data_IF_951452438831
#
_entry.id   IF_951452438831
#
_cell.length_a   1.000
_cell.length_b   1.000
_cell.length_c   1.000
_cell.angle_alpha   90.00
_cell.angle_beta   90.00
_cell.angle_gamma   90.00
#
_symmetry.space_group_name_H-M   'P 1'
#
loop_
_entity.id
_entity.type
_entity.pdbx_description
1 polymer ?
#
# COMPACT_ATOMS: atom_id res chain seq x y z
N UNK A 1 5.53 -6.95 -34.96
CA UNK A 1 5.94 -7.25 -33.91
C UNK A 1 5.06 -5.79 -33.14
N UNK A 2 3.95 -6.90 -31.87
CA UNK A 2 2.84 -6.12 -31.95
C UNK A 2 3.69 -5.89 -30.33
N UNK A 3 3.38 -4.71 -29.87
CA UNK A 3 3.24 -4.11 -28.44
C UNK A 3 1.89 -4.38 -27.70
N UNK A 4 2.62 -5.68 -27.21
CA UNK A 4 1.30 -6.28 -26.15
C UNK A 4 2.07 -5.89 -24.48
N UNK A 5 0.83 -5.55 -24.01
CA UNK A 5 0.99 -5.64 -22.65
C UNK A 5 2.01 -4.66 -21.15
N UNK A 6 1.48 -3.76 -21.52
CA UNK A 6 1.69 -2.85 -20.10
C UNK A 6 0.32 -2.45 -19.97
N UNK A 7 -0.54 -2.99 -19.74
CA UNK A 7 -2.05 -2.13 -19.03
C UNK A 7 -2.00 -3.21 -17.45
N UNK A 8 -2.37 -1.87 -16.59
CA UNK A 8 -2.32 -2.25 -15.40
C UNK A 8 -3.20 -3.30 -14.79
N UNK A 9 -4.56 -3.22 -15.64
CA UNK A 9 -5.52 -3.95 -15.70
C UNK A 9 -5.88 -5.47 -16.43
N UNK A 10 -4.19 -5.55 -17.03
CA UNK A 10 -4.35 -7.04 -18.18
C UNK A 10 -4.16 -8.34 -17.12
N UNK A 11 -5.81 -8.69 -16.50
CA UNK A 11 -5.99 -9.62 -15.88
C UNK A 11 -6.87 -10.20 -16.42
N UNK A 12 -7.07 -11.22 -17.28
CA UNK A 12 -8.00 -11.87 -17.46
C UNK A 12 -9.47 -11.21 -17.88
N UNK A 13 -10.35 -11.81 -18.93
CA UNK A 13 -11.50 -11.39 -19.20
C UNK A 13 -12.68 -10.93 -18.41
N UNK A 14 -12.57 -11.64 -16.81
CA UNK A 14 -13.74 -11.30 -15.87
C UNK A 14 -13.11 -10.07 -15.34
N UNK A 15 -13.32 -9.01 -14.88
CA UNK A 15 -13.18 -8.43 -13.58
C UNK A 15 -14.24 -9.00 -12.43
N UNK A 16 -13.43 -9.90 -11.52
CA UNK A 16 -13.66 -10.32 -10.12
C UNK A 16 -13.31 -11.80 -10.60
N UNK A 17 -11.96 -11.92 -9.72
CA UNK A 17 -11.90 -13.54 -9.13
C UNK A 17 -10.23 -14.02 -9.89
N UNK A 18 -9.18 -13.39 -9.32
CA UNK A 18 -8.31 -14.16 -9.33
C UNK A 18 -7.87 -15.60 -8.41
N UNK A 19 -8.34 -16.55 -9.36
CA UNK A 19 -7.50 -17.54 -8.91
C UNK A 19 -6.90 -18.53 -10.10
N UNK A 20 -5.68 -17.89 -10.30
CA UNK A 20 -4.70 -18.97 -10.76
C UNK A 20 -4.61 -20.00 -9.83
N UNK A 21 -5.12 -20.90 -10.23
CA UNK A 21 -4.79 -22.27 -9.42
C UNK A 21 -3.73 -22.70 -11.08
N UNK A 22 -2.45 -22.66 -10.66
CA UNK A 22 -1.23 -23.66 -10.83
C UNK A 22 -0.14 -22.92 -10.49
N UNK A 23 0.19 -24.27 -9.35
CA UNK A 23 1.85 -23.90 -8.55
C UNK A 23 2.77 -23.34 -9.17
N UNK A 24 2.84 -21.75 -9.75
CA UNK A 24 4.01 -21.04 -9.82
C UNK A 24 4.29 -20.97 -8.89
N UNK A 25 5.63 -21.35 -8.41
CA UNK A 25 6.70 -21.16 -7.06
C UNK A 25 6.72 -19.76 -7.78
N UNK A 26 6.40 -18.68 -7.08
CA UNK A 26 6.80 -17.58 -6.99
C UNK A 26 8.59 -17.32 -6.21
N UNK A 27 9.70 -17.76 -7.25
CA UNK A 27 10.37 -17.10 -6.77
C UNK A 27 10.52 -15.68 -6.64
N UNK A 28 10.86 -14.99 -5.66
CA UNK A 28 11.06 -13.74 -5.10
C UNK A 28 11.65 -13.31 -6.03
N UNK A 29 11.05 -12.11 -6.75
CA UNK A 29 12.02 -11.56 -7.55
C UNK A 29 13.05 -10.93 -7.22
N UNK A 30 14.33 -11.14 -7.56
CA UNK A 30 15.61 -11.05 -7.44
C UNK A 30 15.46 -9.32 -7.16
N UNK A 31 15.01 -8.56 -6.52
CA UNK A 31 15.37 -6.98 -6.36
C UNK A 31 16.56 -7.64 -6.43
N UNK A 32 17.47 -6.22 -7.14
CA UNK A 32 19.01 -6.36 -6.78
C UNK A 32 19.06 -6.02 -5.67
N UNK A 33 19.71 -7.13 -4.84
CA UNK A 33 20.05 -7.33 -4.10
C UNK A 33 21.34 -5.75 -3.32
N UNK A 34 20.61 -4.71 -2.68
CA UNK A 34 21.62 -3.48 -2.66
C UNK A 34 23.06 -4.22 -2.37
N UNK A 35 23.66 -3.68 -2.99
CA UNK A 35 25.35 -4.61 -3.37
C UNK A 35 25.73 -5.25 -1.73
N UNK A 36 25.83 -5.90 -1.13
CA UNK A 36 26.36 -6.09 0.27
C UNK A 36 27.28 -5.11 0.55
N UNK A 37 26.68 -4.44 1.73
CA UNK A 37 27.12 -3.37 2.20
C UNK A 37 28.73 -3.99 2.81
N UNK A 38 29.20 -4.00 2.33
CA UNK A 38 30.82 -4.53 3.19
C UNK A 38 31.10 -3.42 3.63
N UNK A 39 30.19 -3.39 5.17
CA UNK A 39 31.10 -2.20 6.65
C UNK A 39 29.76 -2.74 7.30
N UNK A 40 30.21 -3.07 8.10
CA UNK A 40 29.32 -3.73 9.11
C UNK A 40 28.62 -1.99 9.51
N UNK A 41 28.00 -1.90 8.95
CA UNK A 41 26.85 -0.34 9.63
C UNK A 41 26.28 -0.79 11.03
N UNK A 42 26.63 0.09 11.79
CA UNK A 42 26.41 0.07 13.44
C UNK A 42 24.61 0.00 12.77
N UNK A 43 24.24 -1.42 13.00
CA UNK A 43 22.83 -1.82 13.47
C UNK A 43 21.77 -0.53 14.30
N UNK A 44 21.36 0.67 13.48
CA UNK A 44 20.80 2.03 14.22
C UNK A 44 20.37 1.60 15.86
N UNK A 45 20.96 2.12 16.52
CA UNK A 45 20.56 1.71 17.99
C UNK A 45 18.51 1.54 17.96
N UNK A 46 18.03 2.54 17.24
CA UNK A 46 16.31 1.37 17.03
C UNK A 46 16.10 1.14 16.59
N UNK A 47 16.74 0.08 15.48
CA UNK A 47 16.55 -1.20 15.00
C UNK A 47 16.72 -2.22 16.01
N UNK A 48 17.57 -2.04 16.51
CA UNK A 48 18.36 -3.24 17.84
C UNK A 48 17.05 -3.23 18.38
N UNK A 49 17.08 -2.04 19.27
CA UNK A 49 15.58 -1.80 20.26
C UNK A 49 14.29 -2.69 20.03
N UNK A 50 13.99 -2.48 18.58
CA UNK A 50 12.73 -2.76 18.01
C UNK A 50 12.93 -4.36 17.65
N UNK A 51 14.00 -5.06 17.22
CA UNK A 51 14.45 -6.04 17.28
C UNK A 51 14.61 -6.91 18.51
N UNK A 52 15.04 -6.33 19.61
CA UNK A 52 15.46 -6.49 21.14
C UNK A 52 13.09 -7.02 21.40
N UNK A 53 12.71 -5.90 21.35
CA UNK A 53 11.49 -5.91 21.65
C UNK A 53 10.39 -6.89 21.50
N UNK A 54 10.67 -7.34 19.74
CA UNK A 54 10.03 -7.83 19.00
C UNK A 54 10.42 -9.61 19.57
N UNK A 55 11.64 -9.87 19.77
CA UNK A 55 11.94 -10.77 20.36
C UNK A 55 11.47 -11.05 21.51
N UNK A 56 11.30 -10.27 22.65
CA UNK A 56 10.70 -10.56 23.92
C UNK A 56 9.60 -10.56 23.67
N UNK A 57 8.78 -10.17 23.05
CA UNK A 57 7.51 -9.91 23.03
C UNK A 57 7.08 -11.07 22.14
N UNK A 58 7.57 -11.87 21.20
CA UNK A 58 7.03 -12.69 20.07
C UNK A 58 7.97 -14.10 20.68
N UNK A 59 8.88 -14.12 22.15
CA UNK A 59 9.46 -15.25 22.18
C UNK A 59 8.13 -16.66 22.83
N UNK A 60 7.32 -16.43 22.74
CA UNK A 60 6.79 -17.51 23.16
C UNK A 60 5.97 -17.91 21.58
N UNK A 61 5.94 -17.47 20.89
CA UNK A 61 5.77 -17.56 19.65
C UNK A 61 6.57 -18.62 18.91
N UNK A 62 8.23 -18.79 19.02
CA UNK A 62 9.02 -19.34 18.85
C UNK A 62 8.45 -20.54 19.49
N UNK A 63 8.12 -20.38 20.34
CA UNK A 63 7.71 -21.96 21.32
C UNK A 63 6.71 -22.29 20.70
N UNK A 64 5.38 -21.63 19.72
CA UNK A 64 4.15 -21.95 19.47
C UNK A 64 4.75 -22.59 18.08
N UNK A 65 5.74 -22.69 17.48
CA UNK A 65 5.71 -23.29 16.06
C UNK A 65 5.14 -22.01 14.82
N UNK A 66 5.49 -20.62 15.26
CA UNK A 66 4.67 -20.29 14.12
C UNK A 66 5.79 -19.67 13.13
N UNK A 67 4.94 -19.58 11.92
CA UNK A 67 6.12 -19.46 10.47
C UNK A 67 6.48 -18.70 10.35
N UNK A 68 7.78 -18.41 9.46
CA UNK A 68 8.79 -17.22 9.06
C UNK A 68 7.80 -16.53 8.64
N UNK A 69 7.50 -15.31 8.15
CA UNK A 69 7.26 -14.18 6.86
C UNK A 69 8.30 -13.98 6.45
N UNK A 70 8.08 -13.90 4.93
CA UNK A 70 8.66 -13.07 3.86
C UNK A 70 8.49 -11.54 3.52
N UNK A 71 9.26 -10.90 4.00
CA UNK A 71 9.11 -9.45 3.94
C UNK A 71 9.72 -9.02 2.18
N UNK A 72 8.54 -8.88 0.97
CA UNK A 72 8.72 -9.09 -0.41
C UNK A 72 9.90 -7.14 -0.32
N UNK A 73 9.99 -6.46 0.62
CA UNK A 73 10.68 -5.33 0.29
C UNK A 73 11.79 -5.08 1.09
N UNK A 74 12.25 -6.07 1.78
CA UNK A 74 13.84 -6.00 2.59
C UNK A 74 14.42 -7.29 2.37
N UNK A 75 13.57 -8.56 1.80
CA UNK A 75 14.14 -9.51 1.73
C UNK A 75 14.35 -10.50 3.41
N UNK A 76 13.68 -9.37 4.01
CA UNK A 76 13.67 -9.96 5.91
C UNK A 76 12.49 -11.60 6.29
N UNK A 77 13.16 -12.74 6.56
CA UNK A 77 12.99 -13.86 6.75
C UNK A 77 12.66 -13.91 8.03
N UNK A 78 11.58 -14.06 8.87
CA UNK A 78 11.30 -14.19 10.18
C UNK A 78 9.65 -13.91 11.38
N UNK A 79 9.51 -13.33 11.91
CA UNK A 79 8.67 -12.97 12.88
C UNK A 79 8.44 -11.74 12.62
N UNK A 80 7.43 -11.40 11.75
CA UNK A 80 6.80 -9.87 12.10
C UNK A 80 6.13 -9.50 13.25
N UNK A 81 6.02 -7.94 13.93
CA UNK A 81 5.98 -7.32 14.73
C UNK A 81 4.59 -7.55 14.63
N UNK A 82 4.15 -7.79 15.82
CA UNK A 82 2.33 -7.23 16.21
C UNK A 82 2.23 -5.55 16.63
N UNK A 83 1.22 -4.87 16.35
CA UNK A 83 1.05 -3.97 16.55
C UNK A 83 -0.61 -3.48 16.27
N UNK A 84 -0.88 -2.48 16.89
CA UNK A 84 -2.51 -2.14 17.00
C UNK A 84 -3.14 -2.39 18.33
N UNK A 85 -4.35 -1.74 19.01
CA UNK A 85 -5.44 -2.44 20.03
C UNK A 85 -6.94 -2.73 19.19
N UNK A 86 -6.95 -3.81 19.36
CA UNK A 86 -6.45 -5.14 19.74
C UNK A 86 -4.91 -5.46 18.71
N UNK A 87 -4.08 -5.98 19.49
CA UNK A 87 -2.53 -6.65 18.55
C UNK A 87 -3.60 -7.55 17.32
N UNK A 88 -2.78 -7.01 16.22
CA UNK A 88 -2.74 -7.58 14.87
C UNK A 88 -1.50 -7.68 14.86
N UNK A 89 -1.62 -9.49 14.91
CA UNK A 89 -0.27 -10.21 14.67
C UNK A 89 0.71 -10.03 13.46
N UNK A 90 2.12 -10.24 13.12
CA UNK A 90 2.61 -10.20 11.89
C UNK A 90 2.54 -9.04 10.89
N UNK A 91 2.08 -7.57 11.49
CA UNK A 91 1.62 -6.52 10.71
C UNK A 91 2.62 -5.87 10.34
N UNK A 92 4.20 -5.66 11.71
CA UNK A 92 4.86 -4.84 10.79
C UNK A 92 6.74 -5.74 10.73
N UNK A 93 7.19 -5.37 9.41
CA UNK A 93 8.46 -5.78 9.36
C UNK A 93 9.49 -5.47 10.18
N UNK A 94 10.20 -6.52 11.09
CA UNK A 94 11.05 -6.20 12.20
C UNK A 94 12.34 -5.21 11.31
N UNK A 95 12.55 -5.39 10.58
CA UNK A 95 13.91 -4.75 9.70
C UNK A 95 13.43 -3.73 9.28
N UNK A 96 12.60 -2.95 8.36
CA UNK A 96 12.13 -2.04 7.33
C UNK A 96 11.11 -1.33 8.11
N UNK A 97 10.14 -2.24 8.66
CA UNK A 97 9.57 -1.66 9.12
C UNK A 97 7.97 -1.73 8.48
N UNK A 98 8.08 -2.39 7.56
CA UNK A 98 6.54 -2.09 6.18
C UNK A 98 5.67 -2.70 7.12
N UNK A 99 4.31 -2.59 7.06
CA UNK A 99 2.86 -2.86 7.17
C UNK A 99 2.56 -3.61 5.94
N UNK A 100 1.04 -4.49 6.35
CA UNK A 100 0.64 -5.30 5.40
C UNK A 100 0.56 -4.41 4.02
N UNK A 101 -0.54 -3.33 4.05
CA UNK A 101 -0.33 -2.89 2.86
C UNK A 101 1.03 -1.94 2.01
N UNK A 102 1.65 -2.01 2.58
CA UNK A 102 3.34 -1.76 1.90
C UNK A 102 3.49 -2.84 0.93
N UNK A 103 3.36 -4.13 1.75
CA UNK A 103 4.15 -5.25 1.13
C UNK A 103 3.18 -5.80 0.00
N UNK A 104 2.16 -5.76 0.16
CA UNK A 104 1.15 -5.70 -0.49
C UNK A 104 1.21 -4.95 -2.43
N UNK A 105 1.30 -3.78 -1.59
CA UNK A 105 1.29 -2.67 -2.68
C UNK A 105 2.85 -2.91 -3.47
N UNK A 106 3.53 -3.39 -2.86
CA UNK A 106 5.36 -3.47 -3.28
C UNK A 106 4.97 -5.04 -4.30
N UNK A 107 4.46 -5.87 -4.14
CA UNK A 107 4.50 -7.40 -4.78
C UNK A 107 3.44 -7.20 -5.90
N UNK A 108 2.48 -6.62 -6.01
CA UNK A 108 2.17 -5.32 -7.31
C UNK A 108 2.94 -4.82 -8.25
N UNK A 109 3.91 -4.21 -7.23
CA UNK A 109 4.91 -3.24 -8.55
C UNK A 109 5.67 -4.45 -8.63
N UNK A 110 6.32 -5.42 -8.06
CA UNK A 110 7.13 -6.29 -8.89
C UNK A 110 6.80 -8.07 -9.30
N UNK A 111 5.76 -7.93 -9.60
CA UNK A 111 4.81 -9.19 -9.85
C UNK A 111 5.64 -9.50 -11.23
N UNK A 112 5.39 -10.40 -11.48
CA UNK A 112 5.94 -11.36 -12.78
C UNK A 112 7.91 -10.97 -13.16
N UNK A 113 8.68 -10.42 -11.64
CA UNK A 113 9.79 -10.10 -11.72
C UNK A 113 10.40 -8.56 -12.22
N UNK A 114 9.43 -7.78 -12.28
CA UNK A 114 9.50 -6.85 -13.31
C UNK A 114 9.43 -5.74 -12.05
N UNK A 115 9.62 -4.48 -12.44
CA UNK A 115 9.18 -2.97 -11.76
C UNK A 115 8.22 -2.36 -12.65
N UNK A 116 7.33 -2.84 -12.12
CA UNK A 116 6.01 -1.90 -12.59
C UNK A 116 5.95 -0.37 -13.12
N UNK A 117 6.80 0.48 -12.13
CA UNK A 117 7.19 1.48 -11.64
C UNK A 117 8.27 1.98 -11.99
N UNK A 118 8.67 1.50 -12.91
CA UNK A 118 10.68 1.64 -13.26
C UNK A 118 10.52 3.01 -13.95
N UNK A 119 11.21 4.13 -14.21
CA UNK A 119 11.59 4.90 -15.47
C UNK A 119 10.15 6.23 -15.08
N UNK A 120 8.85 5.45 -14.69
CA UNK A 120 7.83 6.40 -14.24
C UNK A 120 8.04 7.46 -13.30
N UNK A 121 7.37 8.63 -13.83
CA UNK A 121 6.71 9.52 -12.91
C UNK A 121 6.03 9.67 -11.39
N UNK A 122 6.02 9.84 -10.62
CA UNK A 122 5.53 8.89 -9.31
C UNK A 122 4.91 9.74 -8.28
N UNK A 123 3.95 10.37 -8.25
CA UNK A 123 3.39 11.01 -6.95
C UNK A 123 2.66 10.42 -5.64
N UNK A 124 3.81 10.48 -4.52
CA UNK A 124 3.54 9.20 -3.19
C UNK A 124 2.99 10.06 -2.23
N UNK A 125 1.68 9.93 -1.91
CA UNK A 125 1.28 10.69 -0.20
C UNK A 125 1.13 9.77 0.61
N UNK A 126 1.64 11.12 1.93
CA UNK A 126 1.35 10.30 3.02
C UNK A 126 2.84 9.23 3.04
N UNK A 127 3.73 9.62 2.24
CA UNK A 127 5.16 8.65 2.12
C UNK A 127 5.44 7.79 3.17
N UNK A 128 5.45 6.23 2.93
CA UNK A 128 6.19 5.28 4.53
C UNK A 128 7.20 5.28 4.10
N UNK A 129 8.19 5.26 5.26
CA UNK A 129 9.67 4.86 5.24
C UNK A 129 10.50 3.76 4.15
N UNK A 130 9.22 2.61 4.62
CA UNK A 130 9.90 1.51 3.86
C UNK A 130 9.47 1.65 1.57
N UNK A 131 8.37 2.10 1.87
CA UNK A 131 8.10 2.69 0.31
C UNK A 131 9.09 3.64 -0.31
N UNK A 132 9.36 4.50 0.79
CA UNK A 132 10.05 5.46 -0.02
C UNK A 132 11.55 4.93 -0.19
N UNK A 133 11.80 4.46 0.73
CA UNK A 133 13.77 3.98 0.42
C UNK A 133 13.89 2.83 -0.80
N UNK A 134 12.77 2.04 -1.15
CA UNK A 134 12.77 1.25 -2.25
C UNK A 134 12.21 2.02 -3.51
N UNK A 135 11.69 3.23 -3.45
CA UNK A 135 11.25 4.29 -4.51
C UNK A 135 11.98 5.56 -5.13
N UNK A 136 12.58 5.57 -3.83
CA UNK A 136 13.87 6.97 -4.38
C UNK A 136 15.03 6.71 -4.70
N UNK A 137 15.21 5.49 -5.74
CA UNK A 137 16.12 5.33 -6.63
C UNK A 137 15.31 5.69 -8.42
N UNK A 138 14.05 5.65 -8.18
CA UNK A 138 13.19 6.35 -9.39
C UNK A 138 13.24 7.58 -9.59
N UNK A 139 14.69 7.82 -10.75
CA UNK A 139 14.82 10.05 -10.83
C UNK A 139 13.41 10.42 -10.69
N UNK A 140 12.10 9.99 -11.24
CA UNK A 140 11.11 10.70 -11.22
C UNK A 140 10.02 10.62 -9.57
N UNK A 141 10.58 9.88 -8.79
CA UNK A 141 9.97 9.85 -7.38
C UNK A 141 9.43 11.23 -6.64
N UNK A 142 8.60 11.72 -6.53
CA UNK A 142 7.83 13.18 -5.88
C UNK A 142 7.02 12.10 -4.95
N UNK A 143 6.92 13.43 -3.91
CA UNK A 143 6.36 13.08 -2.72
C UNK A 143 5.43 13.55 -2.56
N UNK A 144 4.36 13.67 -1.49
CA UNK A 144 3.35 14.92 -1.01
C UNK A 144 2.49 14.29 0.27
N UNK A 145 2.43 15.52 0.43
CA UNK A 145 2.00 15.48 2.12
C UNK A 145 1.28 16.76 2.78
N UNK A 146 -0.08 17.00 3.74
CA UNK A 146 0.25 18.21 3.63
C UNK A 146 0.71 18.98 5.09
N UNK A 147 1.27 17.55 6.22
CA UNK A 147 1.83 17.99 7.56
C UNK A 147 3.08 17.60 7.35
N UNK A 148 3.73 16.56 6.96
CA UNK A 148 4.97 15.65 7.15
C UNK A 148 6.16 16.65 6.35
N UNK A 149 6.98 16.89 7.14
CA UNK A 149 8.28 17.58 6.46
C UNK A 149 9.12 16.87 5.80
N UNK A 150 9.97 17.21 4.98
CA UNK A 150 10.62 17.14 4.17
C UNK A 150 10.04 15.93 3.00
N UNK A 151 8.48 15.81 2.70
CA UNK A 151 8.13 15.62 1.34
C UNK A 151 8.59 16.24 -0.04
N UNK A 152 8.67 16.22 -1.08
CA UNK A 152 8.84 16.93 -2.34
C UNK A 152 7.38 18.26 -2.41
N UNK A 153 6.71 17.86 -2.22
CA UNK A 153 5.40 18.63 -2.14
C UNK A 153 4.74 18.94 -0.89
N UNK A 154 4.36 20.13 -0.65
CA UNK A 154 3.58 20.39 0.65
C UNK A 154 2.09 20.89 0.48
N UNK A 155 1.26 19.46 0.05
CA UNK A 155 0.01 20.35 -0.65
C UNK A 155 -0.81 19.41 0.01
N UNK A 156 -2.29 20.47 -0.27
CA UNK A 156 -3.47 19.58 0.18
C UNK A 156 -3.87 18.58 -1.15
N UNK A 157 -4.45 17.60 -0.70
CA UNK A 157 -4.90 16.03 -1.92
C UNK A 157 -6.03 16.91 -2.40
N UNK A 158 -7.04 17.38 -2.04
CA UNK A 158 -8.19 18.04 -2.75
C UNK A 158 -7.81 19.27 -3.30
N UNK A 159 -6.88 19.92 -3.73
CA UNK A 159 -6.45 21.16 -4.80
C UNK A 159 -4.98 21.45 -4.81
N UNK A 160 -4.53 20.24 -5.79
CA UNK A 160 -3.18 19.82 -6.07
C UNK A 160 -2.57 20.98 -7.29
N UNK A 161 -1.83 21.44 -6.70
CA UNK A 161 -1.26 22.34 -7.40
C UNK A 161 -0.52 21.93 -9.32
N UNK A 162 -0.37 20.58 -9.28
CA UNK A 162 0.23 20.19 -10.39
C UNK A 162 -1.03 20.50 -11.60
N UNK A 163 -0.19 20.45 -12.61
CA UNK A 163 -0.83 20.43 -13.95
C UNK A 163 -1.55 18.56 -14.15
N UNK A 164 -2.46 19.13 -15.10
CA UNK A 164 -3.37 17.54 -15.22
C UNK A 164 -2.43 16.90 -16.40
N UNK A 165 -2.21 15.43 -16.14
CA UNK A 165 -1.93 14.83 -16.73
C UNK A 165 -0.38 14.44 -16.63
N UNK A 166 0.41 15.09 -15.43
CA UNK A 166 2.25 15.42 -15.03
C UNK A 166 2.48 13.98 -14.32
N UNK A 167 1.25 12.74 -13.94
CA UNK A 167 2.54 11.51 -13.19
C UNK A 167 1.81 10.72 -14.40
N UNK A 168 2.48 9.49 -14.05
CA UNK A 168 2.32 8.00 -14.54
C UNK A 168 1.96 7.10 -13.73
N UNK A 169 2.40 7.48 -12.19
CA UNK A 169 1.56 6.81 -10.94
C UNK A 169 1.15 7.84 -10.15
N UNK A 170 0.32 7.71 -9.21
CA UNK A 170 -0.40 8.11 -8.13
C UNK A 170 -0.25 6.95 -7.16
N UNK A 171 0.94 7.14 -6.16
CA UNK A 171 0.22 6.11 -4.47
C UNK A 171 -0.27 6.98 -3.10
N UNK A 172 -0.99 6.36 -3.13
CA UNK A 172 -2.09 6.70 -1.72
C UNK A 172 -2.45 5.83 -0.56
N UNK A 173 -1.89 5.41 0.29
CA UNK A 173 -1.76 4.50 1.41
C UNK A 173 -2.77 4.73 2.68
N UNK A 174 -3.82 4.83 2.75
CA UNK A 174 -4.28 5.39 4.47
C UNK A 174 -4.62 6.63 4.30
N UNK A 175 -4.72 7.35 3.04
CA UNK A 175 -4.66 8.33 3.05
C UNK A 175 -6.25 9.01 2.91
N UNK A 176 -7.36 8.40 2.30
CA UNK A 176 -8.18 9.13 1.93
C UNK A 176 -9.40 8.96 2.79
N UNK A 177 -9.97 8.20 3.64
CA UNK A 177 -9.96 8.13 5.22
C UNK A 177 -10.17 8.80 6.23
N UNK A 178 -8.78 10.27 5.83
CA UNK A 178 -8.80 10.89 6.70
C UNK A 178 -9.21 12.39 6.03
N UNK A 179 -9.26 12.31 4.76
CA UNK A 179 -9.41 13.63 4.14
C UNK A 179 -11.76 13.70 3.99
N UNK A 180 -11.99 15.11 4.14
CA UNK A 180 -12.89 15.40 4.45
C UNK A 180 -14.08 15.19 3.33
N UNK A 181 -13.40 15.11 2.37
CA UNK A 181 -14.18 15.49 1.01
C UNK A 181 -13.23 14.66 -0.40
N UNK A 182 -13.38 12.97 0.06
CA UNK A 182 -12.56 12.47 -0.56
C UNK A 182 -12.61 11.92 -2.07
N UNK A 183 -14.19 12.56 -2.20
CA UNK A 183 -14.71 12.47 -3.91
C UNK A 183 -13.71 13.26 -4.89
N UNK A 184 -13.57 14.77 -3.91
CA UNK A 184 -12.53 15.79 -4.45
C UNK A 184 -11.11 15.34 -4.21
N UNK A 185 -10.68 15.01 -3.88
CA UNK A 185 -9.34 14.42 -3.25
C UNK A 185 -9.21 13.14 -4.69
N UNK A 186 -9.83 11.92 -4.75
CA UNK A 186 -9.98 11.35 -5.88
C UNK A 186 -10.11 11.89 -7.27
N UNK A 187 -10.75 12.64 -7.38
CA UNK A 187 -11.18 13.95 -9.03
C UNK A 187 -9.43 14.54 -8.99
N UNK A 188 -9.24 15.18 -8.04
CA UNK A 188 -7.44 15.81 -8.18
C UNK A 188 -6.76 14.38 -8.62
N UNK A 189 -6.82 13.19 -7.56
CA UNK A 189 -5.69 12.23 -8.43
C UNK A 189 -5.57 11.89 -9.81
N UNK A 190 -7.54 11.72 -10.36
CA UNK A 190 -7.88 11.28 -11.94
C UNK A 190 -7.07 12.16 -12.65
N UNK A 191 -7.21 13.96 -11.97
CA UNK A 191 -7.01 15.01 -12.86
C UNK A 191 -5.39 15.21 -13.25
N UNK A 192 -4.32 14.37 -12.35
CA UNK A 192 -2.99 14.57 -12.42
C UNK A 192 -2.64 13.69 -12.68
N UNK A 193 -3.37 12.95 -13.21
CA UNK A 193 -2.96 11.32 -13.97
C UNK A 193 -2.50 11.20 -15.50
N UNK A 194 -1.29 11.11 -16.28
CA UNK A 194 -1.96 11.06 -17.85
C UNK A 194 -2.90 10.09 -18.21
N UNK A 195 -3.32 10.30 -19.13
CA UNK A 195 -4.55 9.16 -19.62
C UNK A 195 -3.23 7.98 -19.94
N UNK A 196 -4.12 6.42 -19.57
CA UNK A 196 -2.94 5.51 -18.91
C UNK A 196 -2.26 5.50 -17.67
N UNK A 197 -2.11 6.43 -17.05
CA UNK A 197 -1.63 6.42 -15.79
C UNK A 197 -2.55 5.56 -14.75
N UNK A 198 -1.97 5.43 -13.27
CA UNK A 198 -2.68 4.10 -12.58
C UNK A 198 -2.56 5.25 -10.96
N UNK A 199 -3.40 5.47 -10.21
CA UNK A 199 -3.57 5.23 -9.34
C UNK A 199 -3.38 3.94 -8.49
N UNK A 200 -2.85 3.79 -7.31
CA UNK A 200 -2.21 2.60 -6.32
C UNK A 200 -3.02 3.18 -5.08
N UNK A 201 -4.50 2.59 -4.50
CA UNK A 201 -4.88 3.24 -3.83
C UNK A 201 -4.75 2.07 -2.72
N UNK A 202 -4.98 2.19 -1.14
CA UNK A 202 -5.46 1.29 -0.31
C UNK A 202 -6.19 1.63 0.94
N UNK A 203 -7.25 1.88 1.60
CA UNK A 203 -7.94 2.16 2.29
C UNK A 203 -8.84 0.93 3.13
N UNK A 204 -9.27 1.03 4.29
CA UNK A 204 -9.56 0.13 5.62
C UNK A 204 -10.59 0.15 4.92
N UNK A 205 -11.62 -1.43 4.93
CA UNK A 205 -12.71 -1.75 4.21
C UNK A 205 -13.06 -2.58 4.77
N UNK A 206 -14.51 -2.16 5.33
CA UNK A 206 -15.23 -3.26 5.96
C UNK A 206 -16.44 -3.94 4.93
N UNK A 207 -15.99 -5.34 4.79
CA UNK A 207 -16.24 -6.21 3.44
C UNK A 207 -17.52 -6.59 4.03
N UNK A 208 -17.87 -6.46 4.97
CA UNK A 208 -19.73 -6.78 6.02
C UNK A 208 -20.32 -5.79 5.51
N UNK A 209 -19.75 -4.18 4.52
CA UNK A 209 -20.81 -3.34 4.37
C UNK A 209 -20.97 -3.16 3.08
N UNK A 210 -21.52 -2.85 2.44
CA UNK A 210 -22.31 -2.91 0.93
C UNK A 210 -21.60 -1.60 0.74
N UNK A 211 -21.98 -0.45 1.96
CA UNK A 211 -21.61 1.10 1.47
C UNK A 211 -20.82 1.35 2.47
N UNK A 212 -20.05 2.35 2.58
CA UNK A 212 -19.59 3.30 3.17
C UNK A 212 -19.96 4.26 4.58
N UNK A 213 -19.73 3.84 5.07
CA UNK A 213 -20.38 4.62 6.91
C UNK A 213 -19.69 5.63 6.92
N UNK A 214 -20.23 6.70 6.98
CA UNK A 214 -19.50 8.29 7.04
C UNK A 214 -21.04 9.17 7.72
N UNK A 215 -20.12 9.72 8.33
CA UNK A 215 -21.15 11.10 9.51
C UNK A 215 -20.57 12.50 9.81
N UNK A 216 -20.85 13.61 9.02
CA UNK A 216 -20.35 14.48 8.98
C UNK A 216 -20.60 15.15 10.63
N UNK A 217 -21.50 15.01 11.28
CA UNK A 217 -21.28 15.54 12.28
C UNK A 217 -20.92 14.92 14.12
N UNK A 218 -20.14 13.52 13.39
CA UNK A 218 -19.40 12.88 14.52
C UNK A 218 -17.80 13.79 14.22
N UNK A 219 -17.29 14.64 15.40
CA UNK A 219 -16.55 15.72 14.52
C UNK A 219 -15.35 15.26 16.17
N UNK A 220 -15.80 14.98 17.21
CA UNK A 220 -14.94 14.34 18.22
C UNK A 220 -14.01 12.90 18.34
N UNK A 221 -12.91 13.22 18.90
CA UNK A 221 -11.86 11.96 18.08
C UNK A 221 -12.32 10.88 18.91
N UNK A 222 -12.66 10.66 20.06
CA UNK A 222 -13.13 9.47 20.63
C UNK A 222 -14.35 8.93 20.03
N UNK A 223 -15.62 9.83 19.47
CA UNK A 223 -16.55 8.99 18.86
C UNK A 223 -15.99 8.61 17.58
N UNK A 224 -15.09 9.26 17.00
CA UNK A 224 -14.58 8.85 15.36
C UNK A 224 -14.18 7.16 15.91
N UNK A 225 -12.88 7.30 16.86
CA UNK A 225 -12.62 6.19 17.10
C UNK A 225 -13.52 4.67 17.56
N UNK A 226 -14.21 5.22 17.76
CA UNK A 226 -15.79 4.33 18.08
C UNK A 226 -16.35 3.57 17.13
N UNK A 227 -16.74 4.69 16.04
CA UNK A 227 -17.27 4.50 14.59
C UNK A 227 -16.53 4.27 13.19
N UNK A 228 -15.62 4.93 13.34
CA UNK A 228 -14.32 4.88 12.14
C UNK A 228 -13.14 4.21 12.54
N UNK A 229 -12.82 3.77 13.57
CA UNK A 229 -11.77 2.37 14.13
C UNK A 229 -10.63 3.19 14.52
N UNK A 230 -10.30 4.87 13.94
CA UNK A 230 -9.19 5.53 14.82
C UNK A 230 -9.78 7.27 14.71
N UNK A 231 -9.35 7.67 15.84
CA UNK A 231 -9.68 8.97 15.94
C UNK A 231 -9.67 10.05 15.02
N UNK A 232 -8.98 9.94 14.21
CA UNK A 232 -8.72 11.06 13.06
C UNK A 232 -9.16 10.34 11.45
N UNK A 233 -9.93 8.90 11.44
CA UNK A 233 -10.72 8.90 10.17
C UNK A 233 -11.98 9.53 10.42
N UNK A 234 -12.39 9.64 9.54
CA UNK A 234 -14.25 10.51 8.39
C UNK A 234 -15.14 9.17 8.11
N UNK A 235 -14.08 8.21 7.69
CA UNK A 235 -15.31 7.23 7.42
C UNK A 235 -14.76 5.95 7.62
N UNK A 236 -15.63 4.74 7.69
CA UNK A 236 -15.16 3.52 6.94
C UNK A 236 -15.56 2.83 5.99
N UNK A 237 -14.77 3.12 4.89
CA UNK A 237 -15.20 2.20 3.60
C UNK A 237 -16.42 1.01 3.17
N UNK A 238 -16.82 0.62 2.42
CA UNK A 238 -17.62 -0.15 2.33
C UNK A 238 -16.66 -0.88 1.19
N UNK A 239 -18.01 -1.58 0.47
CA UNK A 239 -17.31 -2.36 -0.79
C UNK A 239 -17.92 -1.54 -1.74
N UNK A 240 -18.83 -0.65 -1.27
CA UNK A 240 -18.77 0.85 -2.83
C UNK A 240 -17.66 1.80 -3.04
N UNK A 241 -16.58 1.34 -2.39
CA UNK A 241 -15.26 2.38 -2.62
C UNK A 241 -14.34 2.30 -4.14
N UNK A 242 -14.94 0.92 -4.55
CA UNK A 242 -14.41 1.37 -6.23
C UNK A 242 -15.37 1.78 -7.40
N UNK A 243 -16.67 1.76 -6.80
CA UNK A 243 -17.45 2.76 -7.25
C UNK A 243 -17.53 3.89 -7.37
N UNK A 244 -16.75 4.80 -5.96
CA UNK A 244 -16.27 5.88 -5.59
C UNK A 244 -15.24 6.52 -6.48
N UNK A 245 -14.57 4.94 -6.70
CA UNK A 245 -12.95 5.48 -8.03
C UNK A 245 -13.80 5.77 -9.37
N UNK A 246 -14.36 4.67 -9.61
CA UNK A 246 -14.95 4.66 -10.74
C UNK A 246 -15.97 5.59 -11.27
N UNK A 247 -16.71 6.90 -10.42
CA UNK A 247 -17.33 7.74 -10.57
C UNK A 247 -16.45 9.14 -10.75
N UNK A 248 -15.35 8.90 -10.28
CA UNK A 248 -14.07 10.03 -10.77
C UNK A 248 -13.76 9.75 -12.00
N UNK A 249 -14.39 8.31 -12.80
CA UNK A 249 -13.59 8.18 -14.06
C UNK A 249 -12.32 7.48 -14.44
N UNK A 250 -12.21 6.49 -13.50
CA UNK A 250 -10.97 5.37 -13.11
C UNK A 250 -11.59 4.05 -13.90
N UNK A 251 -10.82 3.19 -14.66
CA UNK A 251 -11.20 2.07 -14.54
C UNK A 251 -10.86 1.17 -13.28
N UNK A 252 -11.30 0.36 -12.44
CA UNK A 252 -11.08 -0.27 -11.57
C UNK A 252 -10.85 -1.35 -11.29
N UNK A 253 -9.77 -2.30 -10.81
CA UNK A 253 -9.22 -3.28 -10.68
C UNK A 253 -8.53 -3.31 -9.12
N UNK A 254 -9.47 -5.10 -8.68
CA UNK A 254 -9.05 -5.25 -7.29
C UNK A 254 -7.30 -6.48 -7.09
N UNK A 255 -6.50 -5.71 -6.65
CA UNK A 255 -5.50 -7.08 -6.45
C UNK A 255 -5.40 -7.55 -5.39
N UNK A 256 -5.50 -8.78 -5.16
CA UNK A 256 -5.51 -9.77 -3.92
C UNK A 256 -4.64 -10.71 -4.08
N UNK A 257 -4.21 -11.52 -2.67
CA UNK A 257 -3.50 -12.16 -2.99
C UNK A 257 -4.32 -13.52 -2.58
N UNK A 258 -3.22 -14.92 -2.91
CA UNK A 258 -4.09 -15.71 -2.30
C UNK A 258 -3.79 -16.06 -0.99
N UNK A 259 -5.17 -16.85 -0.51
CA UNK A 259 -4.67 -17.01 1.40
C UNK A 259 -3.31 -17.46 1.92
N UNK A 260 -2.99 -18.43 0.75
CA UNK A 260 -1.30 -18.72 0.98
C UNK A 260 -0.57 -17.81 0.72
N UNK A 261 -0.31 -16.95 -0.19
CA UNK A 261 0.75 -15.83 0.16
C UNK A 261 0.35 -14.97 1.06
N UNK A 262 -1.03 -14.34 1.26
CA UNK A 262 -0.91 -13.73 2.43
C UNK A 262 -0.39 -14.41 3.92
N UNK A 263 -0.37 -15.89 4.08
CA UNK A 263 0.24 -16.09 5.20
C UNK A 263 2.10 -15.68 5.10
N UNK A 264 2.15 -16.47 3.86
CA UNK A 264 3.97 -16.02 3.55
C UNK A 264 4.42 -14.65 3.47
N UNK A 265 3.80 -13.69 3.14
CA UNK A 265 4.31 -12.72 3.27
C UNK A 265 3.56 -11.56 4.44
N UNK A 266 3.02 -12.06 5.32
CA UNK A 266 2.32 -11.72 6.68
C UNK A 266 0.94 -10.54 6.38
N UNK A 267 0.43 -10.59 5.44
CA UNK A 267 -0.52 -9.67 4.78
C UNK A 267 -2.05 -10.48 5.47
N UNK A 268 -3.02 -9.16 5.86
CA UNK A 268 -4.07 -9.49 6.69
C UNK A 268 -5.28 -10.00 5.50
N UNK A 269 -5.75 -11.11 6.29
CA UNK A 269 -7.10 -11.28 4.85
C UNK A 269 -7.80 -10.00 4.40
N UNK A 270 -8.04 -10.01 3.23
CA UNK A 270 -8.51 -8.98 2.93
C UNK A 270 -8.06 -7.32 2.83
N UNK A 271 -6.96 -7.29 3.03
CA UNK A 271 -6.12 -5.86 2.30
C UNK A 271 -6.14 -5.99 1.07
N UNK A 272 -6.92 -5.06 0.52
CA UNK A 272 -7.42 -4.91 -1.34
C UNK A 272 -5.93 -3.57 -1.39
N UNK A 273 -5.70 -3.74 -2.65
CA UNK A 273 -5.14 -2.77 -3.10
C UNK A 273 -6.06 -2.44 -4.54
N UNK A 274 -6.40 -1.02 -4.92
CA UNK A 274 -7.05 -1.07 -5.82
C UNK A 274 -6.17 0.22 -7.01
N UNK A 275 -6.18 -0.40 -7.88
CA UNK A 275 -5.65 -0.07 -8.90
C UNK A 275 -6.50 0.72 -10.03
N UNK A 276 -6.46 1.80 -9.93
CA UNK A 276 -7.37 2.19 -10.56
C UNK A 276 -6.69 3.71 -11.52
N UNK A 277 -7.05 2.98 -12.85
CA UNK A 277 -6.17 3.52 -14.39
C UNK A 277 -7.17 4.65 -14.48
N UNK A 278 -6.54 5.71 -15.26
CA UNK A 278 -7.33 6.79 -16.10
C UNK A 278 -7.29 5.98 -17.60
N UNK A 279 -8.36 6.05 -18.15
CA UNK A 279 -8.75 5.73 -19.52
C UNK A 279 -7.83 6.44 -20.39
N UNK A 280 -7.57 6.29 -21.65
CA UNK A 280 -7.03 6.78 -22.69
C UNK A 280 -7.59 7.91 -23.30
#
# INVERSE_FOLDING_TARGET
MTAHDDDPLAFGETGIDFVSSEHASIRPPHAPVPRRMTGATRRSWPVVRRMAAAWLHDRHQFATGRLARLCPICGHKGIMIAVGHPSRWDARCAQCGSRERHRLLWLWVTENGGNRLAGKRILHFAPEKALRRVLAANPGYETADLLQRGVTHRVDITQLPMDSGTYDAVIANHVLEHIADDRKAIGELFRVLRPGGTALITVPVNPARPVTYENAAITDPVEREAHFNAPDHRRFYGLDFADRLAEAGFRVGIFRLTPAQEVQFGLLPMEWLYVAVRPE
#
